data_IF_231757485306
#
_entry.id   IF_231757485306
#
_cell.length_a   1.000
_cell.length_b   1.000
_cell.length_c   1.000
_cell.angle_alpha   90.00
_cell.angle_beta   90.00
_cell.angle_gamma   90.00
#
_symmetry.space_group_name_H-M   'P 1'
#
loop_
_entity.id
_entity.type
_entity.pdbx_description
1 polymer ?
#
# COMPACT_ATOMS: atom_id res chain seq x y z
N UNK A 1 9.41 6.91 -4.47
CA UNK A 1 10.07 5.67 -4.36
C UNK A 1 8.92 4.36 -4.55
N UNK A 2 7.98 4.48 -3.67
CA UNK A 2 6.86 3.52 -3.36
C UNK A 2 5.49 4.08 -4.66
N UNK A 3 5.45 5.25 -5.07
CA UNK A 3 4.55 5.87 -5.85
C UNK A 3 5.64 5.79 -7.58
N UNK A 4 6.68 6.35 -7.19
CA UNK A 4 7.48 6.51 -8.89
C UNK A 4 7.67 5.11 -9.28
N UNK A 5 8.51 4.06 -8.15
CA UNK A 5 8.99 2.72 -9.05
C UNK A 5 8.02 1.56 -8.36
N UNK A 6 7.43 1.46 -6.81
CA UNK A 6 7.20 0.26 -6.71
C UNK A 6 5.73 0.15 -7.45
N UNK A 7 4.95 1.04 -6.99
CA UNK A 7 3.73 1.03 -8.43
C UNK A 7 3.39 0.44 -9.56
N UNK A 8 4.68 1.31 -10.52
CA UNK A 8 4.98 0.79 -11.77
C UNK A 8 5.36 -0.37 -11.94
N UNK A 9 6.33 -0.98 -10.91
CA UNK A 9 6.31 -2.14 -11.20
C UNK A 9 5.92 -3.14 -11.11
N UNK A 10 4.48 -3.01 -10.11
CA UNK A 10 3.77 -3.95 -9.70
C UNK A 10 2.95 -4.15 -11.23
N UNK A 11 2.42 -2.82 -11.84
CA UNK A 11 1.86 -2.96 -12.44
C UNK A 11 2.00 -3.66 -13.88
N UNK A 12 3.13 -3.33 -13.89
CA UNK A 12 4.16 -4.27 -15.06
C UNK A 12 4.18 -5.85 -14.81
N UNK A 13 4.35 -6.05 -14.02
CA UNK A 13 4.80 -7.52 -13.55
C UNK A 13 3.50 -8.13 -13.15
N UNK A 14 2.67 -7.34 -12.31
CA UNK A 14 1.46 -8.37 -11.89
C UNK A 14 0.24 -7.74 -12.08
N UNK A 15 -0.64 -7.85 -11.65
CA UNK A 15 -2.09 -7.11 -11.72
C UNK A 15 -2.38 -6.49 -10.57
N UNK A 16 -2.43 -5.08 -10.40
CA UNK A 16 -1.95 -4.11 -9.66
C UNK A 16 -3.89 -4.24 -8.60
N UNK A 17 -4.71 -4.65 -9.51
CA UNK A 17 -6.38 -4.67 -9.22
C UNK A 17 -6.31 -5.54 -8.42
N UNK A 18 -5.11 -6.81 -8.16
CA UNK A 18 -5.93 -8.20 -7.58
C UNK A 18 -4.47 -8.21 -6.63
N UNK A 19 -3.68 -7.50 -6.16
CA UNK A 19 -2.85 -7.23 -5.54
C UNK A 19 -2.86 -6.71 -3.89
N UNK A 20 -2.31 -7.55 -2.97
CA UNK A 20 -2.23 -7.30 -1.57
C UNK A 20 -1.14 -6.63 -1.02
N UNK A 21 -1.17 -5.54 -0.89
CA UNK A 21 0.02 -4.64 -0.67
C UNK A 21 0.23 -4.89 1.36
N UNK A 22 1.32 -5.49 1.85
CA UNK A 22 1.70 -5.25 3.13
C UNK A 22 2.58 -3.95 3.47
N UNK A 23 2.00 -2.99 4.13
CA UNK A 23 3.62 -2.10 4.56
C UNK A 23 3.94 -2.53 5.96
N UNK A 24 5.27 -3.03 6.35
CA UNK A 24 5.74 -3.09 7.18
C UNK A 24 5.76 -2.19 8.65
N UNK A 25 4.68 -0.76 8.44
CA UNK A 25 4.47 -0.73 9.80
C UNK A 25 4.80 0.34 10.73
N UNK A 26 6.59 0.78 9.79
CA UNK A 26 7.43 2.07 10.64
C UNK A 26 6.54 2.70 10.61
N UNK A 27 6.69 3.55 12.12
CA UNK A 27 6.03 5.14 12.40
C UNK A 27 6.47 5.94 11.10
N UNK A 28 7.89 6.02 11.11
CA UNK A 28 8.27 7.02 10.04
C UNK A 28 6.97 6.84 8.63
N UNK A 29 6.68 6.14 8.27
CA UNK A 29 5.81 5.91 7.14
C UNK A 29 4.47 5.96 7.58
N UNK A 30 3.47 6.24 8.79
CA UNK A 30 2.63 6.70 9.30
C UNK A 30 1.99 7.70 8.84
N UNK A 31 1.94 8.56 7.86
CA UNK A 31 1.52 9.66 7.53
C UNK A 31 0.20 9.61 7.21
N UNK A 32 -0.30 10.89 6.91
CA UNK A 32 -2.14 10.41 6.48
C UNK A 32 -2.09 10.29 5.19
N UNK A 33 -0.78 11.17 3.96
CA UNK A 33 -1.10 11.22 2.85
C UNK A 33 -0.71 9.82 2.41
N UNK A 34 0.52 9.13 3.20
CA UNK A 34 0.50 7.86 2.44
C UNK A 34 -0.76 6.66 2.74
N UNK A 35 -1.02 6.93 4.19
CA UNK A 35 -2.79 6.25 4.04
C UNK A 35 -3.62 6.49 2.90
N UNK A 36 -3.55 7.42 2.56
CA UNK A 36 -4.84 8.26 1.77
C UNK A 36 -4.29 7.41 0.39
N UNK A 37 -3.01 7.70 -0.18
CA UNK A 37 -2.58 6.95 -1.53
C UNK A 37 -2.84 5.50 -1.59
N UNK A 38 -2.73 4.91 -0.03
CA UNK A 38 -2.81 3.35 -0.19
C UNK A 38 -4.54 2.90 -0.36
N UNK A 39 -5.60 4.08 0.12
CA UNK A 39 -6.67 3.56 -0.16
C UNK A 39 -6.92 4.31 -1.48
N UNK A 40 -6.53 4.89 -2.17
CA UNK A 40 -6.40 4.97 -3.79
C UNK A 40 -5.81 4.00 -4.44
N UNK A 41 -4.95 3.41 -4.07
CA UNK A 41 -4.11 2.49 -5.34
C UNK A 41 -4.21 1.15 -4.26
N UNK A 42 -4.69 0.69 -3.53
CA UNK A 42 -4.90 -0.66 -3.03
C UNK A 42 -6.33 -0.94 -2.23
N UNK A 43 -7.46 -0.27 -3.26
CA UNK A 43 -8.46 -0.48 -2.02
C UNK A 43 -9.11 -1.75 -1.62
N UNK A 44 -9.34 -1.78 -0.50
CA UNK A 44 -9.59 -2.36 0.16
C UNK A 44 -8.47 -4.03 0.38
N UNK A 45 -7.38 -3.70 -0.28
CA UNK A 45 -6.35 -4.45 -0.63
C UNK A 45 -5.01 -4.31 0.07
N UNK A 46 -5.17 -3.42 1.41
CA UNK A 46 -3.66 -3.00 1.67
C UNK A 46 -3.79 -3.71 3.53
N UNK A 47 -2.43 -3.82 4.14
CA UNK A 47 -2.26 -4.72 5.38
C UNK A 47 -2.01 -3.43 5.90
N UNK A 48 -1.61 -3.34 7.19
CA UNK A 48 -0.92 -3.04 8.12
C UNK A 48 -1.42 -2.43 9.68
N UNK A 49 -0.81 -2.02 10.70
CA UNK A 49 -1.09 -1.30 11.66
C UNK A 49 -2.19 -0.51 11.54
N UNK A 50 -3.60 -0.36 11.65
CA UNK A 50 -4.43 0.66 11.19
C UNK A 50 -4.60 0.72 9.59
N UNK A 51 -4.40 -0.54 8.83
CA UNK A 51 -5.04 -0.73 7.36
C UNK A 51 -6.23 -0.99 7.47
N UNK A 52 -7.16 -0.81 6.11
CA UNK A 52 -7.69 -1.82 5.73
C UNK A 52 -7.98 -3.48 6.27
N UNK A 53 -6.47 -3.91 6.01
CA UNK A 53 -6.76 -5.35 6.94
C UNK A 53 -5.92 -4.72 7.79
N UNK A 54 -6.07 -5.03 9.70
CA UNK A 54 -5.32 -4.45 10.69
C UNK A 54 -4.79 -5.95 10.81
N UNK A 55 -3.21 -5.88 11.10
CA UNK A 55 -2.57 -6.51 11.26
C UNK A 55 -1.47 -6.05 12.08
N UNK A 56 -0.76 -7.18 12.71
CA UNK A 56 -0.25 -6.58 14.21
C UNK A 56 1.70 -6.06 13.84
#
# INVERSE_FOLDING_TARGET
MLEENIVPAIAREMHLDETFYMHDGAPAHYARSVRQFFDDTFPNRWISRRGWIDWP
#
